data_IF_010761092017
#
_entry.id   IF_010761092017
#
_cell.length_a   1.000
_cell.length_b   1.000
_cell.length_c   1.000
_cell.angle_alpha   90.00
_cell.angle_beta   90.00
_cell.angle_gamma   90.00
#
_symmetry.space_group_name_H-M   'P 1'
#
loop_
_entity.id
_entity.type
_entity.pdbx_description
1 polymer ?
#
# COMPACT_ATOMS: atom_id res chain seq x y z
N UNK A 1 0.52 20.56 -8.25
CA UNK A 1 -0.17 20.01 -9.19
C UNK A 1 1.01 17.79 -8.85
N UNK A 2 1.72 18.14 -8.42
CA UNK A 2 3.01 16.99 -8.21
C UNK A 2 2.48 15.96 -6.88
N UNK A 3 2.63 17.09 -5.75
CA UNK A 3 2.16 16.40 -4.37
C UNK A 3 0.75 16.41 -4.19
N UNK A 4 -0.07 16.44 -4.33
CA UNK A 4 -1.29 16.18 -4.48
C UNK A 4 -1.92 14.81 -4.80
N UNK A 5 -0.95 14.31 -6.34
CA UNK A 5 -0.98 12.98 -6.80
C UNK A 5 -1.03 12.15 -6.10
N UNK A 6 0.43 12.55 -5.16
CA UNK A 6 1.65 11.44 -4.66
C UNK A 6 0.43 11.45 -3.58
N UNK A 7 -0.42 12.22 -2.61
CA UNK A 7 -0.81 12.20 -1.43
C UNK A 7 -2.30 11.11 -1.73
N UNK A 8 -3.05 11.34 -2.96
CA UNK A 8 -3.86 10.46 -3.53
C UNK A 8 -3.95 9.39 -3.41
N UNK A 9 -2.55 8.99 -4.29
CA UNK A 9 -2.32 7.52 -4.48
C UNK A 9 -1.77 6.96 -3.06
N UNK A 10 -1.35 7.61 -2.40
CA UNK A 10 -1.04 6.97 -1.00
C UNK A 10 -2.15 6.42 0.27
N UNK A 11 -3.16 7.51 -0.20
CA UNK A 11 -4.38 7.31 0.49
C UNK A 11 -4.86 6.42 -0.13
N UNK A 12 -5.57 6.18 -1.66
CA UNK A 12 -5.88 4.79 -2.43
C UNK A 12 -5.01 3.18 -1.73
N UNK A 13 -4.14 3.53 -1.98
CA UNK A 13 -2.81 2.43 -1.72
C UNK A 13 -3.49 1.90 -0.39
N UNK A 14 -3.67 3.08 1.00
CA UNK A 14 -3.65 2.84 2.56
C UNK A 14 -5.04 1.75 2.31
N UNK A 15 -6.17 2.49 2.36
CA UNK A 15 -6.90 1.91 1.67
C UNK A 15 -7.36 0.35 1.43
N UNK A 16 -6.95 0.78 0.45
CA UNK A 16 -6.64 -1.01 -0.54
C UNK A 16 -5.48 -1.98 1.19
N UNK A 17 -4.88 -1.74 1.51
CA UNK A 17 -4.03 -2.50 2.53
C UNK A 17 -4.75 -2.51 3.53
N UNK A 18 -5.87 -1.77 4.30
CA UNK A 18 -6.63 -1.67 5.64
C UNK A 18 -7.94 -2.66 5.30
N UNK A 19 -8.31 -2.62 4.05
CA UNK A 19 -9.11 -3.80 3.36
C UNK A 19 -8.63 -5.44 3.76
N UNK A 20 -7.71 -5.37 3.81
CA UNK A 20 -6.77 -6.67 3.43
C UNK A 20 -6.18 -7.43 4.69
N UNK A 21 -6.11 -6.27 5.50
CA UNK A 21 -4.84 -6.80 6.86
C UNK A 21 -5.53 -5.09 7.71
N UNK A 22 -6.23 -5.39 8.56
CA UNK A 22 -6.66 -4.66 9.95
C UNK A 22 -5.41 -4.21 10.65
N UNK A 23 -4.82 -5.32 11.07
CA UNK A 23 -3.70 -5.38 11.91
C UNK A 23 -2.47 -5.42 11.63
N UNK A 24 -2.43 -5.56 10.14
CA UNK A 24 -1.13 -5.12 9.09
C UNK A 24 -0.75 -3.71 8.90
N UNK A 25 -2.23 -2.76 8.71
CA UNK A 25 -1.85 -1.63 8.49
C UNK A 25 -1.57 -0.70 9.45
N UNK A 26 -2.52 -1.12 10.79
CA UNK A 26 -2.37 -0.28 11.82
C UNK A 26 -0.90 -0.51 12.15
N UNK A 27 0.04 -1.64 12.28
CA UNK A 27 0.91 -1.46 12.67
C UNK A 27 1.99 -1.13 11.66
N UNK A 28 1.25 -0.88 10.64
CA UNK A 28 2.71 -0.03 9.61
C UNK A 28 2.38 1.53 9.85
N UNK A 29 0.92 2.10 10.10
CA UNK A 29 1.03 3.48 10.50
C UNK A 29 1.94 4.06 11.36
N UNK A 30 1.49 2.82 12.70
CA UNK A 30 2.63 3.08 13.90
C UNK A 30 4.40 3.61 13.66
N UNK A 31 5.01 2.45 12.30
CA UNK A 31 6.29 2.47 11.75
C UNK A 31 6.70 3.43 10.87
N UNK A 32 5.53 4.87 10.05
CA UNK A 32 6.21 5.45 9.11
C UNK A 32 6.42 6.59 10.58
N UNK A 33 6.46 6.87 11.11
CA UNK A 33 6.79 7.86 11.94
C UNK A 33 8.07 7.95 12.65
N UNK A 34 8.82 7.44 12.07
CA UNK A 34 10.67 7.09 12.34
C UNK A 34 10.74 6.94 11.04
N UNK A 35 11.47 7.40 9.78
CA UNK A 35 12.46 7.46 9.20
C UNK A 35 13.53 5.99 9.75
N UNK A 36 14.07 6.38 10.66
CA UNK A 36 15.17 5.69 11.01
C UNK A 36 14.83 4.01 11.10
N UNK A 37 13.96 3.85 10.88
CA UNK A 37 13.06 2.40 11.22
C UNK A 37 12.96 1.91 9.40
N UNK A 38 12.90 2.78 8.47
CA UNK A 38 12.55 2.37 7.20
C UNK A 38 12.46 1.09 6.93
N UNK A 39 14.02 0.95 6.90
CA UNK A 39 14.76 -0.69 6.25
C UNK A 39 14.08 -1.68 7.14
N UNK A 40 14.14 -1.48 8.55
CA UNK A 40 13.49 -2.75 9.66
C UNK A 40 11.90 -3.19 9.78
N UNK A 41 11.27 -1.97 9.16
CA UNK A 41 9.81 -1.78 8.61
C UNK A 41 9.41 -2.77 7.35
N UNK A 42 10.03 -2.40 6.34
CA UNK A 42 10.38 -3.12 4.95
C UNK A 42 10.51 -4.37 5.14
N UNK A 43 11.88 -5.04 5.70
CA UNK A 43 12.01 -6.03 6.06
C UNK A 43 10.87 -7.01 6.95
N UNK A 44 10.27 -6.45 7.76
CA UNK A 44 9.40 -7.10 8.74
C UNK A 44 7.63 -7.04 8.19
N UNK A 45 7.52 -6.17 6.77
CA UNK A 45 6.29 -5.92 6.29
C UNK A 45 6.11 -7.45 6.22
N UNK A 46 6.00 -8.38 5.39
CA UNK A 46 5.64 -9.75 4.51
C UNK A 46 5.06 -10.43 6.03
N UNK A 47 5.31 -10.57 7.05
CA UNK A 47 4.90 -11.20 8.33
C UNK A 47 4.01 -10.36 9.18
N UNK A 48 3.85 -8.91 8.72
CA UNK A 48 3.21 -8.43 9.54
C UNK A 48 1.79 -7.98 9.05
N UNK A 49 1.79 -7.74 7.43
CA UNK A 49 0.61 -8.06 6.68
C UNK A 49 0.45 -8.97 6.06
N UNK A 50 0.96 -9.71 5.44
CA UNK A 50 0.83 -11.30 5.23
C UNK A 50 0.94 -10.75 3.71
N UNK A 51 0.28 -12.17 2.94
CA UNK A 51 0.91 -12.38 1.93
C UNK A 51 -0.53 -12.52 0.69
N UNK A 52 -1.55 -12.51 1.25
CA UNK A 52 -3.35 -12.15 0.65
C UNK A 52 -3.39 -11.53 0.02
N UNK A 53 -3.67 -12.19 -1.86
CA UNK A 53 -3.82 -11.73 -3.06
C UNK A 53 -4.98 -10.41 -2.88
N UNK A 54 -4.55 -9.36 -3.71
CA UNK A 54 -5.56 -8.35 -4.11
C UNK A 54 -5.81 -8.65 -5.37
N UNK A 55 -7.32 -8.77 -5.09
CA UNK A 55 -8.21 -8.08 -6.46
C UNK A 55 -8.64 -6.94 -6.70
N UNK A 56 -7.95 -5.46 -6.15
CA UNK A 56 -9.26 -4.95 -7.04
C UNK A 56 -10.11 -4.25 -8.08
N UNK A 57 -11.34 -3.82 -7.52
CA UNK A 57 -12.20 -4.43 -8.60
C UNK A 57 -11.70 -2.93 -9.82
N UNK A 58 -12.04 -3.11 -10.85
CA UNK A 58 -12.18 -2.52 -12.19
C UNK A 58 -12.07 -0.85 -11.86
N UNK A 59 -13.38 -0.18 -11.25
CA UNK A 59 -13.00 0.68 -10.50
C UNK A 59 -11.78 2.28 -9.83
N UNK A 60 -11.32 1.14 -8.97
CA UNK A 60 -10.11 1.32 -8.17
C UNK A 60 -9.09 1.32 -8.70
N UNK A 61 -8.81 0.01 -10.38
CA UNK A 61 -7.60 -0.14 -11.09
C UNK A 61 -7.77 0.89 -12.24
N UNK A 62 -8.98 1.46 -12.01
CA UNK A 62 -8.83 2.45 -13.12
C UNK A 62 -8.31 4.22 -12.35
N UNK A 63 -9.18 4.06 -11.38
CA UNK A 63 -8.47 5.04 -10.47
C UNK A 63 -6.99 5.42 -10.43
N UNK A 64 -6.23 3.99 -9.98
CA UNK A 64 -5.12 3.96 -10.00
C UNK A 64 -4.19 4.29 -11.51
N UNK A 65 -4.59 3.86 -12.42
CA UNK A 65 -4.11 3.97 -13.38
C UNK A 65 -4.06 5.35 -13.98
N UNK A 66 -5.27 6.27 -13.66
CA UNK A 66 -5.32 7.97 -13.97
C UNK A 66 -4.37 8.22 -13.21
N UNK A 67 -4.13 8.19 -11.86
CA UNK A 67 -2.73 8.70 -11.13
C UNK A 67 -1.60 8.12 -11.47
N UNK A 68 -1.17 6.61 -11.88
CA UNK A 68 -0.18 6.42 -12.20
C UNK A 68 -0.50 5.24 -13.24
N UNK A 69 -0.04 6.06 -14.68
CA UNK A 69 -0.51 5.05 -15.68
C UNK A 69 1.00 3.55 -15.56
N UNK A 70 0.51 2.93 -16.41
CA UNK A 70 1.21 1.36 -16.42
C UNK A 70 1.66 0.26 -14.78
N UNK A 71 0.83 0.75 -14.03
CA UNK A 71 0.76 0.54 -12.69
C UNK A 71 -0.82 -0.63 -12.51
N UNK A 72 -0.69 -1.68 -12.05
CA UNK A 72 -1.47 -3.01 -12.41
C UNK A 72 -0.96 -3.98 -11.36
N UNK A 73 -2.14 -3.40 -10.13
CA UNK A 73 -2.15 -4.04 -8.81
C UNK A 73 -2.70 -5.51 -8.93
N UNK A 74 -3.68 -5.61 -9.26
CA UNK A 74 -4.80 -6.71 -9.39
C UNK A 74 -3.59 -8.12 -9.50
N UNK A 75 -3.38 -9.03 -8.89
CA UNK A 75 -2.90 -10.11 -8.71
C UNK A 75 -1.27 -10.09 -7.03
N UNK A 76 -1.33 -8.92 -6.67
CA UNK A 76 -0.56 -8.29 -5.67
C UNK A 76 -0.82 -9.02 -4.69
N UNK A 77 0.36 -9.42 -3.93
CA UNK A 77 0.53 -9.98 -2.49
C UNK A 77 0.29 -8.46 -2.02
N UNK A 78 -0.41 -8.38 -0.41
CA UNK A 78 -0.43 -7.66 0.88
C UNK A 78 0.35 -6.62 0.33
N UNK A 79 1.72 -7.62 1.39
CA UNK A 79 2.82 -7.24 1.55
C UNK A 79 3.85 -6.50 0.68
N UNK A 80 3.82 -6.85 -0.73
CA UNK A 80 4.39 -6.50 -1.89
C UNK A 80 3.69 -4.56 -2.22
N UNK A 81 1.95 -4.37 -2.04
CA UNK A 81 1.76 -3.82 -1.63
C UNK A 81 1.87 -2.51 -0.65
N UNK A 82 2.38 -3.07 0.92
CA UNK A 82 2.51 -2.27 1.67
C UNK A 82 3.90 -1.75 1.13
N UNK A 83 4.86 -2.69 1.18
CA UNK A 83 6.42 -1.95 0.91
C UNK A 83 6.30 -0.81 -0.17
N UNK A 84 5.03 -0.74 -1.43
CA UNK A 84 5.07 0.48 -2.12
C UNK A 84 4.35 1.67 -1.39
N UNK A 85 3.87 1.41 -0.15
CA UNK A 85 3.11 2.61 0.67
C UNK A 85 4.08 3.26 1.75
N UNK A 86 4.89 2.15 2.22
CA UNK A 86 5.87 2.50 2.99
C UNK A 86 6.72 3.69 2.80
#
# INVERSE_FOLDING_TARGET
>A
MAQQRSEHLKNLLGEIIGLHTSEGFEWLKEKTHSPAQFHSTFIATPRKTGKKIIHPGEAIQKEIASVCPGIRIDGWPVDRLARVWL
#
